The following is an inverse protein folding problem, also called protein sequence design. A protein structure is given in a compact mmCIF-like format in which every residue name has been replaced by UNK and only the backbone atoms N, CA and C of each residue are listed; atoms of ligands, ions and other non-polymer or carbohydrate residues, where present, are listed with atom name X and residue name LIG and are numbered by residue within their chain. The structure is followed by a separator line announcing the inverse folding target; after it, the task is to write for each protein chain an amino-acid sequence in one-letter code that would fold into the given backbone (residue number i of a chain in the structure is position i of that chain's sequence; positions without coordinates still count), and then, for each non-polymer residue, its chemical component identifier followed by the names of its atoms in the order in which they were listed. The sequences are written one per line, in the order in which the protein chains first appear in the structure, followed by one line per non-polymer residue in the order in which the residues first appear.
data_IF_012521096676
#
_entry.id   IF_012521096676
#
_cell.length_a   1.000
_cell.length_b   1.000
_cell.length_c   1.000
_cell.angle_alpha   90.00
_cell.angle_beta   90.00
_cell.angle_gamma   90.00
#
_symmetry.space_group_name_H-M   'P 1'
#
loop_
_entity.id
_entity.type
_entity.pdbx_description
1 polymer ?
#
# COMPACT_ATOMS: atom_id res chain seq x y z
N UNK A 1 7.94 5.68 -0.35
CA UNK A 1 7.16 4.50 -1.08
C UNK A 1 7.21 2.92 -0.29
N UNK A 2 6.93 2.88 0.59
CA UNK A 2 6.87 1.13 1.47
C UNK A 2 5.18 0.70 1.08
N UNK A 3 5.33 -0.17 0.83
CA UNK A 3 4.15 -1.32 0.58
C UNK A 3 3.52 -1.03 2.20
N UNK A 4 2.40 -0.79 1.82
CA UNK A 4 1.49 -0.38 2.99
C UNK A 4 1.42 -1.33 4.09
N UNK A 5 1.83 -2.64 3.71
CA UNK A 5 1.80 -3.71 4.61
C UNK A 5 3.12 -4.00 5.37
N UNK A 6 3.97 -3.84 4.79
CA UNK A 6 5.51 -3.84 5.33
C UNK A 6 5.65 -2.56 6.60
N UNK A 7 4.97 -2.15 6.79
CA UNK A 7 4.66 -1.14 7.81
C UNK A 7 4.72 -2.33 9.17
N UNK A 8 6.09 -1.90 10.36
CA UNK A 8 5.74 -3.03 11.35
C UNK A 8 4.16 -3.27 12.28
N UNK A 9 4.06 -1.85 12.39
CA UNK A 9 3.05 -1.62 13.30
C UNK A 9 1.34 -2.59 12.20
N UNK A 10 1.66 -2.46 11.58
CA UNK A 10 0.67 -3.22 10.51
C UNK A 10 0.90 -4.67 10.50
N UNK A 11 2.27 -5.58 10.74
CA UNK A 11 2.52 -6.51 10.86
C UNK A 11 2.10 -7.01 12.30
N UNK A 12 2.20 -6.44 13.20
CA UNK A 12 2.17 -6.64 14.51
C UNK A 12 0.66 -6.59 14.86
N UNK A 13 -0.23 -6.28 14.50
CA UNK A 13 -2.13 -6.03 14.31
C UNK A 13 -2.26 -7.10 13.38
N UNK A 14 -1.90 -7.89 12.30
CA UNK A 14 -2.13 -8.76 11.63
C UNK A 14 -1.57 -10.01 11.92
N UNK A 15 -0.99 -10.30 12.34
CA UNK A 15 -0.30 -11.73 13.28
C UNK A 15 -1.00 -12.00 14.59
N UNK A 16 -1.46 -10.49 15.39
CA UNK A 16 -2.70 -11.14 16.73
C UNK A 16 -3.72 -10.44 16.11
N UNK A 17 -4.79 -11.39 14.96
CA UNK A 17 -5.50 -11.28 15.16
C UNK A 17 -6.88 -11.66 16.19
N UNK A 18 -7.26 -11.25 16.70
CA UNK A 18 -8.76 -11.73 17.47
C UNK A 18 -9.15 -13.12 16.54
N UNK A 19 -9.78 -14.02 17.43
CA UNK A 19 -10.01 -15.28 17.22
C UNK A 19 -11.16 -15.07 16.10
N UNK A 20 -11.12 -15.32 14.69
CA UNK A 20 -12.76 -15.41 13.94
C UNK A 20 -12.82 -17.14 13.35
N UNK A 21 -14.27 -17.27 13.72
CA UNK A 21 -14.65 -18.45 13.66
C UNK A 21 -14.86 -18.65 11.94
N UNK A 22 -15.22 -17.81 11.52
CA UNK A 22 -15.25 -17.77 10.05
C UNK A 22 -13.78 -17.98 9.00
N UNK A 23 -12.80 -17.74 9.61
CA UNK A 23 -11.50 -17.94 9.15
C UNK A 23 -10.53 -19.45 9.62
N UNK A 24 -10.17 -19.53 8.14
CA UNK A 24 -9.13 -21.46 8.83
C UNK A 24 -8.08 -21.36 9.73
N UNK A 25 -8.19 -21.82 10.67
CA UNK A 25 -7.26 -21.73 11.45
C UNK A 25 -7.15 -20.72 12.53
N UNK A 26 -8.95 -20.25 13.11
CA UNK A 26 -9.06 -19.52 13.65
C UNK A 26 -8.63 -18.01 13.44
N UNK A 27 -8.19 -17.87 12.11
CA UNK A 27 -7.62 -16.41 12.31
C UNK A 27 -6.24 -16.38 12.72
N UNK A 28 -5.43 -17.13 13.19
CA UNK A 28 -3.90 -17.44 14.33
C UNK A 28 -2.96 -17.50 12.59
N UNK A 29 -2.75 -18.45 12.36
CA UNK A 29 -1.87 -18.69 11.16
C UNK A 29 -2.18 -17.80 10.11
N UNK A 30 -1.66 -16.97 9.63
CA UNK A 30 -1.52 -15.59 8.60
C UNK A 30 -0.52 -15.89 8.48
N UNK A 31 -0.09 -15.56 6.74
CA UNK A 31 1.30 -14.93 5.96
C UNK A 31 1.26 -13.36 5.57
N UNK A 32 1.47 -12.70 6.42
CA UNK A 32 1.09 -10.96 5.92
C UNK A 32 1.72 -10.75 4.29
N UNK A 33 3.21 -11.55 3.92
CA UNK A 33 3.40 -10.93 2.31
C UNK A 33 2.43 -11.81 1.12
N UNK A 34 1.79 -13.04 1.67
CA UNK A 34 0.89 -14.03 0.73
C UNK A 34 -0.77 -13.42 1.01
N UNK A 35 -1.21 -12.67 2.08
CA UNK A 35 -2.07 -12.67 2.22
C UNK A 35 -3.43 -13.52 2.31
N UNK A 36 -2.78 -15.02 3.12
CA UNK A 36 -3.41 -15.93 3.24
C UNK A 36 -3.30 -16.76 4.95
N UNK A 37 -4.40 -16.98 5.32
CA UNK A 37 -4.69 -17.74 6.60
C UNK A 37 -4.67 -19.22 6.46
N UNK A 38 -4.21 -20.00 7.10
CA UNK A 38 -3.95 -21.64 7.31
C UNK A 38 -4.40 -22.26 8.55
N UNK A 39 -4.55 -23.46 8.34
CA UNK A 39 -5.05 -23.81 9.56
C UNK A 39 -4.46 -24.55 10.50
N UNK A 40 -3.20 -25.10 10.02
CA UNK A 40 -1.99 -24.96 11.44
C UNK A 40 -0.96 -24.34 11.29
N UNK A 41 -0.33 -24.26 12.03
CA UNK A 41 1.61 -23.93 12.19
C UNK A 41 2.38 -24.74 11.15
N UNK A 42 2.08 -25.80 11.15
CA UNK A 42 2.84 -26.98 10.06
C UNK A 42 2.58 -26.24 8.90
N UNK A 43 1.34 -25.97 8.26
CA UNK A 43 1.45 -25.55 6.96
C UNK A 43 2.08 -24.12 6.90
N UNK A 44 1.52 -23.49 7.97
CA UNK A 44 2.63 -21.85 7.48
C UNK A 44 4.10 -22.29 7.35
N UNK A 45 4.44 -23.45 8.33
CA UNK A 45 6.23 -23.50 7.93
C UNK A 45 6.41 -24.08 6.61
N UNK A 46 5.68 -24.74 6.28
CA UNK A 46 5.74 -25.70 4.81
C UNK A 46 5.41 -24.31 3.92
N UNK A 47 4.42 -23.35 4.10
CA UNK A 47 4.06 -22.13 3.38
C UNK A 47 5.40 -21.62 3.00
N UNK A 48 6.37 -20.85 4.48
CA UNK A 48 7.30 -20.09 3.96
C UNK A 48 8.38 -20.88 3.31
N UNK A 49 9.03 -21.90 3.36
CA UNK A 49 9.89 -22.57 2.65
C UNK A 49 9.38 -23.02 0.81
N UNK A 50 8.28 -22.70 0.39
CA UNK A 50 7.59 -23.12 -0.50
C UNK A 50 8.50 -21.59 -1.76
N UNK A 51 8.46 -22.29 -2.80
CA UNK A 51 8.92 -21.35 -4.08
C UNK A 51 7.70 -20.23 -4.64
N UNK A 52 6.54 -20.36 -3.73
CA UNK A 52 5.74 -19.53 -4.35
C UNK A 52 5.83 -17.72 -2.98
N UNK A 53 6.10 -18.27 -1.58
CA UNK A 53 6.54 -17.44 -0.76
C UNK A 53 7.51 -16.79 -1.19
N UNK A 54 8.69 -17.10 -2.11
CA UNK A 54 10.04 -16.80 -2.16
C UNK A 54 9.82 -15.96 -3.55
N UNK A 55 8.83 -16.30 -4.14
CA UNK A 55 8.33 -15.10 -5.50
C UNK A 55 8.10 -14.13 -5.25
N UNK A 56 7.35 -14.08 -3.81
CA UNK A 56 6.50 -12.90 -3.84
C UNK A 56 7.04 -11.76 -2.71
N UNK A 57 8.12 -12.32 -2.22
CA UNK A 57 9.25 -11.91 -1.19
C UNK A 57 9.95 -10.83 -1.91
N UNK A 58 10.67 -11.48 -3.15
CA UNK A 58 11.20 -10.62 -4.49
C UNK A 58 10.23 -9.95 -5.03
N UNK A 59 9.05 -10.18 -5.31
CA UNK A 59 8.27 -9.17 -5.99
C UNK A 59 8.09 -7.77 -5.00
N UNK A 60 8.20 -8.02 -3.07
CA UNK A 60 7.88 -6.96 -2.67
C UNK A 60 9.10 -6.39 -2.33
N UNK A 61 10.29 -6.35 -2.60
CA UNK A 61 11.77 -5.82 -2.92
C UNK A 61 11.59 -5.00 -3.90
N UNK A 62 10.95 -5.24 -4.85
CA UNK A 62 10.79 -4.13 -5.86
C UNK A 62 9.87 -3.25 -5.75
N UNK A 63 9.99 -1.94 -6.29
CA UNK A 63 9.28 -0.73 -5.76
C UNK A 63 7.86 -0.65 -6.52
N UNK A 64 6.86 -0.96 -5.52
CA UNK A 64 5.49 -1.04 -6.22
C UNK A 64 5.03 -0.21 -7.06
N UNK A 65 4.26 -0.42 -8.11
CA UNK A 65 3.86 0.58 -9.36
C UNK A 65 3.19 1.42 -8.57
N UNK A 66 3.06 2.55 -8.70
CA UNK A 66 1.75 3.54 -8.18
C UNK A 66 1.15 4.43 -9.59
N UNK A 67 0.42 5.21 -9.09
CA UNK A 67 -0.42 5.70 -10.24
C UNK A 67 0.28 6.67 -10.97
N UNK A 68 0.95 7.51 -10.26
CA UNK A 68 1.74 8.66 -10.63
C UNK A 68 3.03 7.95 -11.71
N UNK A 69 3.18 7.11 -11.72
CA UNK A 69 4.45 6.29 -12.80
C UNK A 69 3.62 5.65 -13.95
N UNK A 70 2.34 5.39 -13.78
CA UNK A 70 1.28 5.26 -14.59
C UNK A 70 1.23 6.34 -15.39
N UNK A 71 1.04 7.23 -14.59
CA UNK A 71 0.36 8.47 -15.66
C UNK A 71 1.20 9.79 -16.33
N UNK A 72 3.10 9.08 -15.75
CA UNK A 72 3.84 9.94 -16.13
C UNK A 72 4.47 9.04 -17.66
N UNK A 73 4.62 7.81 -17.31
CA UNK A 73 4.52 7.18 -18.67
C UNK A 73 4.02 7.07 -19.66
N UNK A 74 1.99 7.55 -19.03
CA UNK A 74 1.21 7.95 -20.28
C UNK A 74 1.74 9.41 -21.09
N UNK A 75 2.15 9.95 -20.39
CA UNK A 75 2.51 11.55 -21.00
C UNK A 75 1.46 12.57 -20.13
N UNK A 76 0.68 11.73 -19.62
CA UNK A 76 -0.25 12.72 -17.92
C UNK A 76 0.48 13.46 -17.08
N UNK A 77 1.31 13.82 -17.46
CA UNK A 77 1.97 14.64 -16.02
C UNK A 77 2.25 15.93 -16.08
N UNK A 78 2.49 16.57 -14.71
CA UNK A 78 3.18 18.13 -14.94
C UNK A 78 3.81 18.13 -16.17
N UNK A 79 3.49 19.47 -16.99
CA UNK A 79 4.32 19.65 -17.91
C UNK A 79 6.23 20.56 -17.45
N UNK A 80 6.59 19.16 -17.34
CA UNK A 80 8.50 19.87 -17.24
C UNK A 80 9.36 20.97 -17.61
N UNK A 81 8.17 21.45 -18.59
CA UNK A 81 8.25 22.61 -19.12
C UNK A 81 7.61 23.76 -18.07
N UNK A 82 8.09 24.29 -17.28
CA UNK A 82 7.77 25.10 -16.06
C UNK A 82 7.51 26.18 -16.11
N UNK A 83 6.21 26.79 -14.69
CA UNK A 83 5.04 27.51 -14.95
C UNK A 83 5.24 28.49 -16.03
N UNK A 84 4.74 28.03 -17.31
CA UNK A 84 4.17 29.25 -18.66
C UNK A 84 4.09 30.73 -17.77
N UNK A 85 4.78 31.97 -17.68
CA UNK A 85 4.62 32.83 -17.32
C UNK A 85 2.94 33.17 -17.57
N UNK A 86 2.35 33.04 -16.34
CA UNK A 86 0.55 33.13 -16.06
C UNK A 86 0.38 33.87 -15.01
N UNK A 87 0.21 35.21 -15.05
CA UNK A 87 -0.16 35.77 -13.86
C UNK A 87 -0.84 35.00 -12.64
N UNK A 88 0.06 35.56 -11.25
CA UNK A 88 -0.42 34.91 -10.34
C UNK A 88 -2.38 35.56 -10.30
N UNK A 89 -3.03 34.73 -9.70
CA UNK A 89 -4.49 35.28 -9.51
C UNK A 89 -4.19 35.56 -7.73
N UNK A 90 -4.06 36.19 -7.60
CA UNK A 90 -4.24 37.20 -6.12
C UNK A 90 -5.97 37.11 -6.00
N UNK A 91 -6.29 35.98 -5.22
CA UNK A 91 -8.04 36.27 -4.62
C UNK A 91 -7.79 37.53 -3.94
N UNK A 92 -7.81 38.45 -4.16
CA UNK A 92 -8.24 39.42 -2.90
C UNK A 92 -10.24 39.27 -3.69
N UNK A 93 -9.79 38.89 -1.90
CA UNK A 93 -11.29 38.76 -1.18
C UNK A 93 -11.60 40.09 -0.96
N UNK A 94 -12.95 40.98 -1.99
CA UNK A 94 -13.24 42.13 -1.62
C UNK A 94 -14.63 42.13 -0.82
N UNK A 95 -14.81 42.17 0.49
CA UNK A 95 -15.49 42.14 1.62
C UNK A 95 -15.81 43.00 1.57
N UNK A 96 -16.98 43.33 0.67
CA UNK A 96 -18.07 44.03 1.47
C UNK A 96 -18.63 43.96 2.65
N UNK A 97 -18.00 45.12 3.43
CA UNK A 97 -19.11 45.70 5.11
C UNK A 97 -20.19 47.00 4.55
N UNK A 98 -20.78 46.38 4.44
CA UNK A 98 -22.50 47.20 4.22
C UNK A 98 -23.10 47.45 5.83
N UNK A 99 -23.18 48.91 6.34
CA UNK A 99 -23.26 49.37 7.50
C UNK A 99 -23.72 48.31 9.01
#
# INVERSE_FOLDING_TARGET
MVSVTTIPENIDKKKNQEIDTDLPGLGQHYCVECARHFISEAHLTEHLKSKLHKRRLKKLEDEPYTQEEADRAAGIGKPDNGKKGGRVLTSQDVTMEEE
#
